data_IF_476597681956
#
_entry.id   IF_476597681956
#
_cell.length_a   1.000
_cell.length_b   1.000
_cell.length_c   1.000
_cell.angle_alpha   90.00
_cell.angle_beta   90.00
_cell.angle_gamma   90.00
#
_symmetry.space_group_name_H-M   'P 1'
#
loop_
_entity.id
_entity.type
_entity.pdbx_description
1 polymer ?
#
# COMPACT_ATOMS: atom_id res chain seq x y z
N UNK A 1 28.58 -57.06 6.47
CA UNK A 1 28.85 -58.24 6.42
C UNK A 1 28.73 -58.06 4.60
N UNK A 2 29.84 -58.56 3.57
CA UNK A 2 31.04 -58.87 3.55
C UNK A 2 32.18 -58.78 2.55
N UNK A 3 33.55 -58.74 3.12
CA UNK A 3 34.55 -57.84 2.49
C UNK A 3 34.91 -58.69 1.24
N UNK A 4 36.17 -58.45 0.57
CA UNK A 4 36.64 -58.75 -0.09
C UNK A 4 37.87 -57.55 -0.90
N UNK A 5 38.65 -56.60 -0.13
CA UNK A 5 39.94 -56.63 -1.08
C UNK A 5 40.77 -57.89 -1.97
N UNK A 6 41.40 -57.42 -2.82
CA UNK A 6 42.40 -57.89 -3.34
C UNK A 6 43.49 -56.74 -3.73
N UNK A 7 44.63 -56.63 -3.91
CA UNK A 7 45.36 -55.82 -4.15
C UNK A 7 46.71 -57.13 -5.33
N UNK A 8 47.67 -55.90 -5.97
CA UNK A 8 48.79 -55.98 -6.66
C UNK A 8 48.16 -56.56 -8.02
N UNK A 9 48.71 -55.88 -9.25
CA UNK A 9 49.80 -55.66 -9.28
C UNK A 9 50.38 -54.88 -10.10
N UNK A 10 51.79 -53.22 -10.10
CA UNK A 10 52.64 -52.47 -11.04
C UNK A 10 53.42 -53.50 -12.24
N UNK A 11 53.45 -53.41 -13.44
CA UNK A 11 54.39 -53.23 -13.85
C UNK A 11 54.06 -53.60 -15.79
N UNK A 12 54.02 -52.34 -16.54
CA UNK A 12 54.46 -51.76 -17.51
C UNK A 12 53.95 -53.14 -19.01
N UNK A 13 53.19 -52.34 -19.77
CA UNK A 13 53.70 -52.65 -21.36
C UNK A 13 53.20 -51.06 -22.04
N UNK A 14 53.80 -50.16 -23.05
CA UNK A 14 53.55 -49.34 -24.29
C UNK A 14 52.32 -49.93 -25.03
N UNK A 15 51.35 -48.44 -25.08
CA UNK A 15 50.75 -49.48 -26.30
C UNK A 15 49.39 -47.90 -27.03
N UNK A 16 49.90 -47.29 -27.34
CA UNK A 16 49.48 -46.58 -28.53
C UNK A 16 48.30 -45.09 -27.79
N UNK A 17 48.55 -43.80 -28.11
CA UNK A 17 47.86 -43.18 -28.32
C UNK A 17 46.63 -43.27 -29.14
N UNK A 18 45.68 -43.64 -28.55
CA UNK A 18 44.42 -43.07 -29.61
C UNK A 18 43.75 -42.40 -29.01
N UNK A 19 43.70 -41.07 -29.76
CA UNK A 19 43.18 -39.61 -30.06
C UNK A 19 41.89 -40.16 -29.58
N UNK A 20 41.28 -40.50 -28.66
CA UNK A 20 39.97 -40.95 -28.04
C UNK A 20 39.16 -39.24 -27.81
N UNK A 21 38.47 -38.74 -29.50
CA UNK A 21 37.60 -37.90 -29.24
C UNK A 21 36.21 -38.37 -28.74
N UNK A 22 36.72 -37.81 -27.32
CA UNK A 22 35.34 -37.69 -26.54
C UNK A 22 34.05 -36.54 -26.95
N UNK A 23 33.33 -37.03 -27.86
CA UNK A 23 32.45 -36.31 -28.06
C UNK A 23 31.63 -35.91 -26.63
N UNK A 24 31.91 -34.67 -26.19
CA UNK A 24 30.93 -34.12 -24.67
C UNK A 24 29.49 -33.87 -25.39
N UNK A 25 28.52 -35.11 -25.39
CA UNK A 25 27.22 -35.25 -25.25
C UNK A 25 27.29 -34.44 -24.24
N UNK A 26 26.54 -33.50 -24.55
CA UNK A 26 25.92 -32.24 -23.90
C UNK A 26 24.82 -33.32 -23.59
N UNK A 27 24.92 -33.47 -22.38
CA UNK A 27 23.36 -33.97 -21.18
C UNK A 27 21.93 -32.93 -21.13
N UNK A 28 21.08 -32.94 -22.94
CA UNK A 28 20.06 -32.29 -23.18
C UNK A 28 19.02 -32.97 -21.94
N UNK A 29 18.39 -32.03 -21.35
CA UNK A 29 17.37 -32.43 -20.59
C UNK A 29 15.91 -31.49 -21.05
N UNK A 30 14.93 -32.29 -21.25
CA UNK A 30 13.62 -32.33 -21.95
C UNK A 30 13.48 -31.02 -20.90
N UNK A 31 12.36 -29.92 -21.55
CA UNK A 31 11.28 -28.94 -20.74
C UNK A 31 10.67 -29.51 -20.04
N UNK A 32 10.51 -28.55 -18.80
CA UNK A 32 9.73 -28.72 -17.76
C UNK A 32 8.59 -28.70 -18.06
N UNK A 33 7.72 -27.87 -19.38
CA UNK A 33 6.59 -27.10 -19.72
C UNK A 33 6.43 -27.16 -20.66
N UNK A 34 5.51 -26.76 -21.50
CA UNK A 34 5.29 -26.56 -22.91
C UNK A 34 6.47 -25.00 -23.06
N UNK A 35 7.09 -25.29 -23.80
CA UNK A 35 7.91 -23.80 -24.37
C UNK A 35 7.31 -22.73 -25.14
N UNK A 36 7.56 -22.01 -24.94
CA UNK A 36 6.94 -20.77 -25.88
C UNK A 36 7.00 -20.57 -27.37
N UNK A 37 6.09 -20.53 -28.01
CA UNK A 37 5.63 -20.69 -29.03
C UNK A 37 5.67 -22.16 -29.70
N UNK A 38 5.36 -22.51 -29.24
CA UNK A 38 5.24 -24.73 -29.62
C UNK A 38 4.18 -24.49 -30.98
N UNK A 39 3.04 -23.56 -30.31
CA UNK A 39 1.61 -23.29 -31.05
C UNK A 39 2.07 -22.92 -32.51
N UNK A 40 3.30 -22.09 -32.84
CA UNK A 40 3.43 -22.01 -33.98
C UNK A 40 3.43 -23.07 -35.12
N UNK A 41 2.64 -22.89 -36.13
CA UNK A 41 2.94 -23.74 -37.28
C UNK A 41 4.37 -23.37 -38.68
N UNK A 42 5.17 -23.90 -38.14
CA UNK A 42 6.44 -23.16 -39.08
C UNK A 42 6.39 -23.85 -40.24
N UNK A 43 5.24 -24.61 -40.60
CA UNK A 43 5.66 -26.01 -41.95
C UNK A 43 4.68 -24.15 -43.02
N UNK A 44 4.04 -23.38 -42.35
CA UNK A 44 3.71 -22.25 -43.56
C UNK A 44 3.89 -20.52 -42.96
N UNK A 45 5.24 -20.28 -42.38
CA UNK A 45 5.29 -19.31 -42.16
C UNK A 45 5.46 -17.94 -42.75
N UNK A 46 4.53 -17.87 -44.19
CA UNK A 46 4.56 -16.94 -44.75
C UNK A 46 3.40 -16.54 -44.97
N UNK A 47 2.47 -17.50 -44.80
CA UNK A 47 0.73 -17.43 -44.73
C UNK A 47 0.40 -16.88 -43.31
N UNK A 48 1.52 -16.67 -42.10
CA UNK A 48 0.78 -16.03 -40.73
C UNK A 48 0.59 -14.85 -41.11
N UNK A 49 0.01 -14.46 -39.93
CA UNK A 49 -0.42 -13.13 -39.85
C UNK A 49 0.50 -12.24 -38.99
N UNK A 50 1.39 -11.33 -39.78
CA UNK A 50 2.16 -10.84 -38.75
C UNK A 50 1.72 -9.87 -37.99
N UNK A 51 2.77 -9.38 -36.72
CA UNK A 51 2.65 -8.50 -35.96
C UNK A 51 2.21 -6.73 -36.46
N UNK A 52 3.39 -6.81 -37.38
CA UNK A 52 3.02 -5.04 -38.60
C UNK A 52 3.67 -4.05 -37.76
N UNK A 53 3.06 -4.07 -36.15
CA UNK A 53 3.31 -3.22 -35.38
C UNK A 53 3.83 -3.27 -34.07
N UNK A 54 4.78 -2.63 -33.39
CA UNK A 54 5.35 -3.06 -32.43
C UNK A 54 4.14 -2.07 -30.94
N UNK A 55 3.55 -2.03 -31.05
CA UNK A 55 2.36 -1.99 -29.96
C UNK A 55 1.33 -3.25 -29.98
N UNK A 56 1.19 -3.69 -31.11
CA UNK A 56 0.61 -5.06 -31.48
C UNK A 56 1.27 -6.60 -30.30
N UNK A 57 2.49 -6.21 -30.86
CA UNK A 57 3.46 -7.51 -30.53
C UNK A 57 3.77 -7.12 -28.81
N UNK A 58 3.94 -6.08 -28.30
CA UNK A 58 3.69 -5.20 -27.09
C UNK A 58 2.74 -5.34 -25.77
N UNK A 59 1.86 -5.35 -26.82
CA UNK A 59 0.21 -5.81 -25.96
C UNK A 59 0.52 -7.32 -26.09
N UNK A 60 0.62 -8.51 -26.84
CA UNK A 60 1.06 -9.92 -26.56
C UNK A 60 1.55 -9.91 -25.62
N UNK A 61 3.12 -9.46 -26.11
CA UNK A 61 4.29 -9.71 -24.78
C UNK A 61 3.88 -9.53 -23.13
N UNK A 62 3.24 -8.41 -23.19
CA UNK A 62 2.94 -7.45 -21.42
C UNK A 62 1.86 -9.46 -20.73
N UNK A 63 0.97 -9.64 -22.03
CA UNK A 63 -0.14 -10.60 -21.99
C UNK A 63 0.93 -12.23 -21.40
N UNK A 64 1.49 -12.46 -22.17
CA UNK A 64 2.84 -14.02 -21.77
C UNK A 64 3.56 -13.82 -20.56
N UNK A 65 4.16 -12.28 -19.69
CA UNK A 65 4.53 -12.00 -19.12
C UNK A 65 4.06 -12.37 -17.68
N UNK A 66 2.83 -11.80 -17.68
CA UNK A 66 1.53 -11.80 -16.38
C UNK A 66 1.25 -13.25 -16.38
N UNK A 67 1.43 -14.25 -17.52
CA UNK A 67 1.29 -15.81 -16.70
C UNK A 67 2.12 -16.31 -16.45
N UNK A 68 2.32 -17.29 -15.16
CA UNK A 68 2.99 -18.06 -14.50
C UNK A 68 3.89 -19.09 -15.26
N UNK A 69 5.19 -19.16 -14.92
CA UNK A 69 6.07 -19.86 -15.76
C UNK A 69 6.23 -20.96 -14.84
N UNK A 70 7.30 -22.12 -15.45
CA UNK A 70 7.79 -23.15 -14.60
C UNK A 70 9.13 -22.45 -14.54
N UNK A 71 9.68 -22.00 -15.61
CA UNK A 71 11.42 -21.44 -15.02
C UNK A 71 11.45 -19.99 -14.67
N UNK A 72 12.58 -19.88 -13.89
CA UNK A 72 12.85 -18.55 -13.61
C UNK A 72 12.16 -17.41 -14.00
N UNK A 73 11.29 -16.69 -13.00
CA UNK A 73 10.79 -15.37 -13.54
C UNK A 73 10.95 -14.29 -12.59
N UNK A 74 11.41 -12.87 -13.09
CA UNK A 74 11.44 -11.95 -12.59
C UNK A 74 10.49 -11.85 -11.16
N UNK A 75 8.95 -11.91 -11.83
CA UNK A 75 8.36 -12.09 -10.61
C UNK A 75 8.17 -13.11 -9.19
N UNK A 76 8.76 -13.87 -9.38
CA UNK A 76 9.23 -14.41 -8.54
C UNK A 76 10.25 -14.68 -7.52
N UNK A 77 10.46 -13.52 -7.46
CA UNK A 77 11.84 -13.02 -7.06
C UNK A 77 11.74 -11.56 -5.94
N UNK A 78 10.78 -10.53 -6.98
CA UNK A 78 10.37 -9.37 -6.13
C UNK A 78 8.89 -9.30 -5.68
N UNK A 79 7.78 -10.22 -5.60
CA UNK A 79 6.52 -10.56 -5.55
C UNK A 79 6.21 -11.79 -4.11
N UNK A 80 6.13 -11.29 -2.88
CA UNK A 80 5.48 -12.19 -2.41
C UNK A 80 4.40 -13.05 -2.62
N UNK A 81 4.12 -14.34 -1.89
CA UNK A 81 3.26 -15.31 -2.35
C UNK A 81 1.53 -13.95 -2.32
N UNK A 82 0.64 -14.47 -2.83
CA UNK A 82 -0.39 -13.89 -2.65
C UNK A 82 -1.13 -14.98 -1.70
N UNK A 83 -1.70 -13.89 -0.21
CA UNK A 83 -2.27 -14.06 0.67
C UNK A 83 -4.13 -14.31 0.27
N UNK A 84 -4.77 -15.48 0.88
CA UNK A 84 -6.30 -14.98 0.40
C UNK A 84 -7.27 -14.34 1.45
N UNK A 85 -7.05 -13.67 0.45
CA UNK A 85 -7.88 -11.92 1.45
C UNK A 85 -9.45 -12.38 1.42
N UNK A 86 -9.90 -12.20 2.67
CA UNK A 86 -10.64 -12.17 3.53
C UNK A 86 -11.88 -10.94 3.10
N UNK A 87 -12.96 -10.74 2.69
CA UNK A 87 -13.60 -9.81 2.69
C UNK A 87 -14.48 -9.50 3.82
N UNK A 88 -14.30 -8.23 4.45
CA UNK A 88 -14.63 -8.41 5.92
C UNK A 88 -16.06 -7.16 5.92
N UNK A 89 -16.39 -6.39 4.67
CA UNK A 89 -17.29 -5.54 4.33
C UNK A 89 -18.32 -5.85 4.26
N UNK A 90 -19.59 -4.72 4.23
CA UNK A 90 -20.83 -4.60 4.21
C UNK A 90 -21.39 -5.45 2.91
N UNK A 91 -22.36 -6.10 3.14
CA UNK A 91 -22.56 -6.65 1.55
C UNK A 91 -23.14 -5.30 0.73
N UNK A 92 -23.38 -5.53 -0.61
CA UNK A 92 -24.33 -4.71 -1.61
C UNK A 92 -25.04 -5.27 -2.28
N UNK A 93 -25.96 -4.23 -2.40
CA UNK A 93 -27.06 -4.60 -3.04
C UNK A 93 -26.67 -4.63 -4.61
N UNK A 94 -26.45 -5.18 -5.21
CA UNK A 94 -26.15 -5.26 -7.05
C UNK A 94 -27.79 -4.81 -7.94
N UNK A 95 -27.66 -3.57 -8.32
CA UNK A 95 -28.76 -2.70 -8.91
C UNK A 95 -28.84 -4.02 -10.48
N UNK A 96 -30.00 -4.60 -10.81
CA UNK A 96 -29.72 -5.42 -12.47
C UNK A 96 -29.07 -4.61 -13.14
N UNK A 97 -28.29 -5.78 -13.43
CA UNK A 97 -27.12 -4.79 -14.96
C UNK A 97 -28.18 -4.78 -16.14
N UNK A 98 -28.83 -5.13 -16.33
CA UNK A 98 -30.18 -5.46 -17.72
C UNK A 98 -30.79 -3.65 -17.71
N UNK A 99 -31.53 -3.32 -16.71
CA UNK A 99 -31.44 -2.06 -16.26
C UNK A 99 -30.57 -0.74 -16.23
N UNK A 100 -29.38 -1.20 -16.07
CA UNK A 100 -28.43 -0.45 -15.92
C UNK A 100 -27.34 0.10 -17.23
N UNK A 101 -27.89 -0.86 -17.86
CA UNK A 101 -26.78 -0.91 -19.07
C UNK A 101 -28.59 -0.51 -20.23
N UNK A 102 -29.37 -0.52 -20.20
CA UNK A 102 -30.48 0.04 -20.97
C UNK A 102 -30.50 1.39 -20.84
N UNK A 103 -30.32 1.71 -19.66
CA UNK A 103 -30.79 3.49 -19.46
C UNK A 103 -29.11 4.60 -20.13
N UNK A 104 -27.79 3.36 -19.58
CA UNK A 104 -26.98 3.86 -20.40
C UNK A 104 -26.41 4.33 -21.78
N UNK A 105 -27.34 2.68 -22.16
CA UNK A 105 -27.60 2.80 -23.41
C UNK A 105 -28.68 4.20 -24.11
N UNK A 106 -29.61 4.36 -23.38
CA UNK A 106 -30.77 5.20 -23.64
C UNK A 106 -29.93 6.82 -23.77
N UNK A 107 -29.01 7.24 -22.67
CA UNK A 107 -28.21 7.85 -22.58
C UNK A 107 -27.58 8.50 -23.53
N UNK A 108 -26.81 7.49 -23.64
CA UNK A 108 -25.86 7.46 -25.10
C UNK A 108 -26.19 7.86 -26.62
N UNK A 109 -27.71 7.30 -26.46
CA UNK A 109 -28.47 7.83 -27.80
C UNK A 109 -28.57 9.44 -27.79
N UNK A 110 -29.01 10.08 -26.78
CA UNK A 110 -29.53 10.96 -26.44
C UNK A 110 -28.13 12.28 -27.03
N UNK A 111 -27.30 11.57 -26.53
CA UNK A 111 -25.97 12.42 -26.25
C UNK A 111 -25.77 12.53 -27.66
N UNK A 112 -25.42 11.01 -28.46
CA UNK A 112 -25.19 11.42 -30.09
C UNK A 112 -26.25 12.11 -31.16
N UNK A 113 -27.38 11.86 -30.67
CA UNK A 113 -28.35 12.83 -31.35
C UNK A 113 -28.36 14.34 -31.45
N UNK A 114 -27.38 14.75 -30.08
CA UNK A 114 -27.50 16.00 -30.45
C UNK A 114 -26.12 16.70 -31.15
N UNK A 115 -26.36 17.62 -31.75
CA UNK A 115 -25.66 17.94 -33.16
C UNK A 115 -24.44 18.77 -32.76
N UNK A 116 -24.97 19.70 -31.46
CA UNK A 116 -24.31 20.83 -31.10
C UNK A 116 -23.00 20.15 -30.10
N UNK A 117 -23.35 18.78 -29.33
CA UNK A 117 -22.26 18.03 -28.64
C UNK A 117 -21.38 17.46 -29.56
N UNK A 118 -21.92 17.01 -30.95
CA UNK A 118 -20.82 16.19 -32.17
C UNK A 118 -20.03 17.52 -32.88
N UNK A 119 -20.68 18.99 -33.07
CA UNK A 119 -19.56 19.54 -33.22
C UNK A 119 -18.88 20.40 -32.43
N UNK A 120 -18.69 20.02 -31.46
CA UNK A 120 -18.00 20.62 -30.19
C UNK A 120 -17.00 19.47 -29.65
N UNK A 121 -17.60 18.23 -30.19
CA UNK A 121 -16.74 16.95 -30.12
C UNK A 121 -15.20 17.31 -31.23
N UNK A 122 -15.89 17.42 -32.34
CA UNK A 122 -14.95 17.66 -33.38
C UNK A 122 -14.09 18.90 -33.32
N UNK A 123 -14.77 19.76 -32.93
CA UNK A 123 -13.68 21.12 -32.43
C UNK A 123 -13.00 20.84 -31.48
N UNK A 124 -13.01 19.82 -30.59
CA UNK A 124 -12.36 20.00 -29.23
C UNK A 124 -12.92 20.60 -28.12
N UNK A 125 -14.16 21.27 -28.28
CA UNK A 125 -14.25 21.89 -27.19
C UNK A 125 -14.93 21.75 -26.09
N UNK A 126 -15.67 20.56 -25.90
CA UNK A 126 -16.05 20.01 -25.12
C UNK A 126 -15.77 19.97 -23.57
N UNK A 127 -16.30 20.42 -22.37
CA UNK A 127 -16.16 20.51 -21.06
C UNK A 127 -17.07 19.92 -20.65
N UNK A 128 -16.22 18.62 -19.75
CA UNK A 128 -17.21 17.98 -18.70
C UNK A 128 -17.06 18.23 -17.34
N UNK A 129 -18.73 18.50 -16.69
CA UNK A 129 -18.46 19.08 -15.80
C UNK A 129 -17.50 17.61 -14.38
N UNK A 130 -16.83 19.01 -14.25
CA UNK A 130 -16.27 17.28 -12.97
C UNK A 130 -16.87 17.38 -11.56
N UNK A 131 -17.60 17.40 -11.50
CA UNK A 131 -18.10 18.19 -10.35
C UNK A 131 -19.56 16.81 -10.58
N UNK A 132 -20.14 16.61 -11.83
CA UNK A 132 -21.08 15.50 -11.56
C UNK A 132 -20.17 13.75 -11.67
N UNK A 133 -19.16 14.29 -12.36
CA UNK A 133 -18.50 12.98 -13.06
C UNK A 133 -17.70 12.06 -11.52
N UNK A 134 -17.85 13.55 -10.39
CA UNK A 134 -17.27 13.30 -9.20
C UNK A 134 -18.27 12.35 -8.33
N UNK A 135 -19.35 12.72 -8.50
CA UNK A 135 -20.32 12.40 -7.72
C UNK A 135 -20.69 11.21 -8.63
N UNK A 136 -21.08 10.92 -9.55
CA UNK A 136 -21.27 9.58 -10.00
C UNK A 136 -20.12 8.49 -10.01
N UNK A 137 -19.21 9.27 -9.64
CA UNK A 137 -17.90 8.08 -9.47
C UNK A 137 -17.53 7.62 -8.24
N UNK A 138 -18.24 8.22 -6.99
CA UNK A 138 -18.41 8.87 -5.66
C UNK A 138 -19.42 6.95 -5.65
N UNK A 139 -20.55 7.31 -6.28
CA UNK A 139 -21.77 6.35 -6.43
C UNK A 139 -21.41 4.79 -6.54
N UNK A 140 -20.51 4.36 -7.87
CA UNK A 140 -20.40 3.63 -8.73
C UNK A 140 -19.44 2.95 -8.47
N UNK A 141 -18.06 3.31 -9.22
CA UNK A 141 -16.67 3.00 -8.74
C UNK A 141 -15.40 3.22 -7.80
N UNK A 142 -16.05 4.21 -7.34
CA UNK A 142 -15.38 5.32 -6.04
C UNK A 142 -14.91 4.16 -5.04
N UNK A 143 -15.70 3.66 -4.67
CA UNK A 143 -15.53 2.29 -3.52
C UNK A 143 -14.39 1.66 -3.85
N UNK A 144 -14.39 0.76 -5.10
CA UNK A 144 -13.14 0.14 -5.99
C UNK A 144 -11.66 0.63 -5.49
N UNK A 145 -11.88 1.56 -6.32
CA UNK A 145 -10.95 2.58 -6.21
C UNK A 145 -10.13 3.01 -5.15
N UNK A 146 -11.13 3.58 -4.07
CA UNK A 146 -10.55 3.53 -2.52
C UNK A 146 -9.87 2.88 -1.93
N UNK A 147 -10.77 1.07 -2.26
CA UNK A 147 -9.81 0.29 -2.29
C UNK A 147 -8.70 -0.03 -2.58
N UNK A 148 -8.55 -0.25 -3.85
CA UNK A 148 -7.23 -0.59 -4.27
C UNK A 148 -5.91 0.98 -3.75
N UNK A 149 -6.45 2.16 -3.74
CA UNK A 149 -5.70 3.19 -2.93
C UNK A 149 -5.28 2.55 -1.59
N UNK A 150 -6.12 2.28 -0.68
CA UNK A 150 -5.67 1.66 0.63
C UNK A 150 -4.72 0.45 0.07
N UNK A 151 -5.61 -0.09 -0.65
CA UNK A 151 -4.37 -1.59 -0.48
C UNK A 151 -2.92 -1.18 -0.95
N UNK A 152 -2.94 -0.40 -1.73
CA UNK A 152 -1.16 0.07 -2.24
C UNK A 152 -0.92 1.11 -1.08
N UNK A 153 -1.20 1.78 -0.25
CA UNK A 153 -1.05 2.72 1.03
C UNK A 153 -0.61 1.48 1.78
N UNK A 154 -1.22 -0.01 1.81
CA UNK A 154 -0.74 -0.74 3.29
C UNK A 154 -1.38 -0.58 4.28
N UNK A 155 -2.81 0.31 3.80
CA UNK A 155 -3.82 0.15 4.98
C UNK A 155 -4.84 -1.13 5.40
N UNK A 156 -4.99 -1.92 4.86
CA UNK A 156 -5.51 -3.18 5.17
C UNK A 156 -4.30 -4.21 5.71
N UNK A 157 -3.47 -4.03 5.06
CA UNK A 157 -2.13 -4.47 6.14
C UNK A 157 -1.85 -4.19 7.06
N UNK A 158 -2.21 -3.14 7.74
CA UNK A 158 -1.29 -2.75 8.68
C UNK A 158 -2.72 -2.75 9.97
N UNK A 159 -3.93 -2.48 9.50
CA UNK A 159 -4.78 -2.30 10.67
C UNK A 159 -5.51 -3.51 10.24
N UNK A 160 -5.89 -4.68 9.71
CA UNK A 160 -6.59 -5.55 9.68
C UNK A 160 -5.92 -7.11 9.30
N UNK A 161 -4.49 -6.94 9.43
CA UNK A 161 -3.57 -7.95 8.84
C UNK A 161 -3.98 -8.74 7.66
N UNK A 162 -4.54 -7.91 6.38
CA UNK A 162 -4.74 -7.91 5.28
C UNK A 162 -5.87 -8.61 4.83
N UNK A 163 -7.02 -8.43 5.29
CA UNK A 163 -8.47 -8.21 5.56
C UNK A 163 -8.70 -7.21 4.41
N UNK A 164 -9.46 -7.36 3.83
CA UNK A 164 -10.44 -6.13 2.93
C UNK A 164 -11.41 -5.60 3.44
N UNK A 165 -11.71 -4.29 3.07
CA UNK A 165 -13.33 -4.01 2.74
C UNK A 165 -13.17 -3.13 1.86
N UNK A 166 -14.84 -3.36 1.06
CA UNK A 166 -14.76 -2.13 0.00
C UNK A 166 -15.81 -1.04 1.04
N UNK A 167 -15.15 0.43 0.87
CA UNK A 167 -15.81 1.56 1.44
C UNK A 167 -17.37 1.77 0.53
N UNK A 168 -18.45 1.27 0.57
CA UNK A 168 -19.46 1.63 0.05
C UNK A 168 -19.67 3.05 0.60
N UNK A 169 -19.88 3.05 1.88
CA UNK A 169 -20.53 4.41 2.62
C UNK A 169 -18.82 5.57 2.64
N UNK A 170 -19.99 6.62 1.80
CA UNK A 170 -19.00 7.89 1.41
C UNK A 170 -18.90 8.73 2.61
N UNK A 171 -17.29 8.65 3.50
CA UNK A 171 -17.15 9.59 4.36
C UNK A 171 -16.60 10.45 4.04
N UNK A 172 -16.93 12.15 4.16
CA UNK A 172 -16.16 13.13 4.03
C UNK A 172 -16.02 13.71 5.24
N UNK A 173 -14.93 14.01 5.58
CA UNK A 173 -13.78 14.81 6.73
C UNK A 173 -13.30 15.87 5.86
N UNK A 174 -13.92 17.10 6.89
CA UNK A 174 -13.03 18.33 6.24
C UNK A 174 -13.17 19.40 7.63
N UNK A 175 -11.44 19.70 7.30
CA UNK A 175 -10.79 20.77 8.65
C UNK A 175 -11.15 21.96 8.26
N UNK A 176 -11.54 22.66 9.29
CA UNK A 176 -11.75 24.22 9.45
C UNK A 176 -10.64 24.82 10.15
N UNK A 177 -9.85 25.47 9.57
CA UNK A 177 -9.03 26.40 10.06
C UNK A 177 -9.26 27.83 10.04
N UNK A 178 -9.54 28.16 11.21
CA UNK A 178 -9.96 29.77 11.51
C UNK A 178 -11.12 30.42 10.73
N UNK A 179 -12.19 29.46 10.04
CA UNK A 179 -13.17 30.02 9.59
C UNK A 179 -13.12 29.93 8.45
N UNK A 180 -11.76 30.01 7.82
CA UNK A 180 -12.13 30.78 6.47
C UNK A 180 -11.74 29.82 5.24
N UNK A 181 -10.61 28.74 5.77
CA UNK A 181 -10.32 27.64 4.58
C UNK A 181 -10.75 26.50 4.46
N UNK A 182 -11.23 25.42 3.95
CA UNK A 182 -11.48 24.29 4.66
C UNK A 182 -11.21 23.41 3.79
N UNK A 183 -10.43 22.41 4.64
CA UNK A 183 -9.36 21.38 3.74
C UNK A 183 -9.74 20.02 3.88
N UNK A 184 -10.36 19.56 2.55
CA UNK A 184 -11.20 17.90 2.37
C UNK A 184 -9.66 17.32 2.69
N UNK A 185 -10.33 15.63 4.00
CA UNK A 185 -9.57 14.98 3.37
C UNK A 185 -9.94 13.69 2.45
N UNK A 186 -9.32 12.56 1.53
CA UNK A 186 -9.69 12.38 0.90
C UNK A 186 -8.74 10.96 0.82
N UNK A 187 -7.83 10.60 0.35
CA UNK A 187 -7.48 9.31 0.03
C UNK A 187 -6.01 9.54 -0.38
N UNK A 188 -4.93 9.72 1.06
CA UNK A 188 -4.20 9.85 0.93
C UNK A 188 -3.10 11.48 0.34
N UNK A 189 -4.32 12.16 1.10
CA UNK A 189 -4.06 14.05 0.08
C UNK A 189 -2.92 14.56 1.48
N UNK A 190 -2.46 15.49 1.24
CA UNK A 190 -1.29 16.11 2.64
C UNK A 190 -2.40 16.88 3.33
N UNK A 191 -1.96 17.13 4.31
CA UNK A 191 -2.98 17.88 5.16
C UNK A 191 -1.79 17.79 6.41
N UNK A 192 -1.56 19.54 6.82
CA UNK A 192 -0.62 19.98 7.87
C UNK A 192 -1.29 19.30 9.37
N UNK A 193 -0.49 19.35 10.24
CA UNK A 193 -0.65 19.50 11.81
C UNK A 193 -1.30 20.76 12.10
N UNK A 194 -1.00 21.80 11.60
CA UNK A 194 -1.43 23.29 11.51
C UNK A 194 -2.71 23.33 11.30
N UNK A 195 -3.71 22.65 10.11
CA UNK A 195 -4.68 22.76 9.72
C UNK A 195 -5.43 21.53 10.36
N UNK A 196 -5.16 20.27 11.04
CA UNK A 196 -5.67 19.22 11.46
C UNK A 196 -5.33 19.64 13.18
N UNK A 197 -5.15 20.74 13.52
CA UNK A 197 -5.18 21.01 14.79
C UNK A 197 -6.39 21.04 15.81
N UNK A 198 -7.63 21.39 15.34
CA UNK A 198 -9.01 20.87 15.73
C UNK A 198 -9.73 19.70 15.51
N UNK A 199 -10.69 19.52 15.80
CA UNK A 199 -11.34 18.53 15.50
C UNK A 199 -12.30 18.80 13.95
N UNK A 200 -12.37 17.61 13.17
CA UNK A 200 -12.79 17.90 11.85
C UNK A 200 -14.20 17.79 11.73
N UNK A 201 -15.30 18.62 10.88
CA UNK A 201 -16.27 17.90 10.61
C UNK A 201 -16.46 16.92 9.61
N UNK A 202 -17.29 15.95 9.83
CA UNK A 202 -17.09 14.71 9.45
C UNK A 202 -19.11 14.33 9.14
N UNK A 203 -19.16 14.42 7.98
CA UNK A 203 -20.37 13.98 7.53
C UNK A 203 -20.61 12.46 6.33
N UNK A 204 -21.37 11.63 6.44
CA UNK A 204 -21.96 10.43 5.49
C UNK A 204 -23.06 10.42 5.31
N UNK A 205 -23.53 9.64 4.53
CA UNK A 205 -24.98 9.06 4.31
C UNK A 205 -25.28 8.01 5.43
N UNK A 206 -26.50 8.15 5.97
CA UNK A 206 -27.04 7.06 7.26
C UNK A 206 -28.18 6.69 7.29
N UNK A 207 -28.66 5.73 7.29
CA UNK A 207 -30.37 5.57 7.54
C UNK A 207 -30.58 5.77 9.16
N UNK A 208 -32.09 6.16 9.02
CA UNK A 208 -32.32 6.66 9.80
C UNK A 208 -32.68 5.70 11.10
N UNK A 209 -32.02 6.06 12.47
CA UNK A 209 -31.91 4.88 13.44
C UNK A 209 -30.80 4.26 13.53
N UNK A 210 -29.96 3.95 12.48
CA UNK A 210 -28.67 3.27 12.33
C UNK A 210 -27.40 4.25 13.19
N UNK A 211 -26.85 3.22 14.20
CA UNK A 211 -26.06 3.60 14.35
C UNK A 211 -24.18 3.52 14.30
N UNK A 212 -23.38 4.60 14.59
CA UNK A 212 -21.95 4.41 14.06
C UNK A 212 -21.00 4.37 15.09
N UNK A 213 -20.16 3.77 14.48
CA UNK A 213 -18.60 4.53 15.23
C UNK A 213 -17.47 4.89 14.41
N UNK A 214 -16.86 6.06 14.55
CA UNK A 214 -15.88 6.73 14.27
C UNK A 214 -14.80 6.89 14.91
N UNK A 215 -13.30 5.90 14.00
CA UNK A 215 -12.24 5.95 14.85
C UNK A 215 -11.26 7.05 13.83
N UNK A 216 -10.12 7.47 14.83
CA UNK A 216 -8.86 7.92 13.73
C UNK A 216 -8.14 7.81 13.93
N UNK A 217 -6.89 6.89 13.70
CA UNK A 217 -5.53 6.26 14.28
C UNK A 217 -4.74 6.71 13.29
N UNK A 218 -3.64 6.47 13.76
CA UNK A 218 -1.91 6.68 13.36
C UNK A 218 -0.98 5.67 13.58
N UNK A 219 -1.09 4.57 12.39
CA UNK A 219 -0.25 3.34 12.36
C UNK A 219 1.51 3.68 12.40
N UNK A 220 1.97 4.97 11.92
CA UNK A 220 3.32 4.94 11.89
C UNK A 220 3.72 5.87 13.26
N UNK A 221 3.08 6.26 13.31
CA UNK A 221 3.12 7.31 14.95
C UNK A 221 3.92 6.61 15.86
N UNK A 222 3.82 5.49 16.10
CA UNK A 222 4.17 5.12 17.46
C UNK A 222 5.31 4.94 18.08
N UNK A 223 5.79 6.05 19.21
CA UNK A 223 7.49 5.94 19.02
C UNK A 223 8.10 5.34 19.82
N UNK A 224 7.57 3.79 20.55
CA UNK A 224 8.22 2.79 20.85
C UNK A 224 8.31 1.53 20.23
N UNK A 225 6.79 1.14 19.90
CA UNK A 225 6.50 0.13 19.45
C UNK A 225 6.29 -0.07 17.82
N UNK A 226 6.60 -0.72 16.94
CA UNK A 226 6.17 -1.03 15.57
C UNK A 226 4.89 -1.29 14.66
N UNK A 227 4.51 -2.18 15.78
CA UNK A 227 3.17 -2.54 15.13
C UNK A 227 2.19 -2.52 15.93
N UNK A 228 2.38 -1.24 17.10
CA UNK A 228 1.00 -0.34 17.45
C UNK A 228 0.84 0.67 16.80
N UNK A 229 -0.15 1.38 16.89
CA UNK A 229 -1.13 2.32 16.49
C UNK A 229 -1.10 3.40 17.88
N UNK A 230 -1.44 4.92 17.34
CA UNK A 230 -2.17 5.62 18.59
C UNK A 230 -3.47 5.96 18.05
N UNK A 231 -4.31 5.97 18.57
CA UNK A 231 -5.42 6.53 18.36
C UNK A 231 -5.91 8.06 19.38
N UNK A 232 -5.93 8.81 18.07
CA UNK A 232 -6.42 9.51 17.95
C UNK A 232 -7.76 10.61 18.28
N UNK A 233 -8.68 9.83 17.65
CA UNK A 233 -9.87 9.73 17.88
C UNK A 233 -11.09 9.08 18.22
N UNK A 234 -11.77 8.80 18.89
CA UNK A 234 -13.10 7.61 19.03
C UNK A 234 -14.43 8.65 19.61
N UNK A 235 -15.59 8.14 18.47
CA UNK A 235 -16.37 8.42 18.61
C UNK A 235 -17.33 7.42 18.81
N UNK A 236 -18.38 7.05 19.70
CA UNK A 236 -18.79 5.76 19.51
C UNK A 236 -20.88 5.60 19.73
N UNK A 237 -21.38 4.89 19.23
CA UNK A 237 -22.96 4.79 19.05
C UNK A 237 -23.25 5.82 18.72
N UNK A 238 -22.70 6.62 17.33
CA UNK A 238 -23.65 7.90 16.61
C UNK A 238 -24.63 7.60 16.17
N UNK A 239 -25.74 8.35 16.82
CA UNK A 239 -27.28 8.16 15.46
C UNK A 239 -27.05 8.94 14.57
N UNK A 240 -27.34 8.09 13.57
CA UNK A 240 -27.71 8.64 12.44
C UNK A 240 -26.28 9.18 11.77
N UNK A 241 -26.51 10.07 11.22
CA UNK A 241 -25.23 11.42 11.02
C UNK A 241 -24.89 12.49 12.14
N UNK A 242 -25.23 12.51 12.96
CA UNK A 242 -25.11 13.30 14.60
C UNK A 242 -24.22 13.22 14.96
N UNK A 243 -22.82 13.19 14.76
CA UNK A 243 -21.56 12.87 15.42
C UNK A 243 -21.56 13.74 16.72
N UNK A 244 -22.13 14.48 16.91
CA UNK A 244 -22.47 15.55 18.31
C UNK A 244 -23.29 14.71 19.23
N UNK A 245 -24.01 13.92 18.70
CA UNK A 245 -24.98 13.03 19.74
C UNK A 245 -24.01 11.70 20.20
N UNK A 246 -23.11 10.98 19.29
CA UNK A 246 -22.27 10.30 19.94
C UNK A 246 -21.24 10.48 21.00
N UNK A 247 -21.27 9.06 21.53
CA UNK A 247 -20.56 9.30 22.98
C UNK A 247 -18.92 9.30 22.52
N UNK A 248 -18.16 10.33 22.31
CA UNK A 248 -16.76 10.45 22.88
C UNK A 248 -16.16 9.39 24.15
N UNK A 249 -15.65 8.60 23.55
CA UNK A 249 -14.35 7.13 24.33
C UNK A 249 -13.39 8.09 24.30
N UNK A 250 -12.82 8.72 23.49
CA UNK A 250 -11.35 9.08 23.65
C UNK A 250 -11.59 10.91 22.85
N UNK A 251 -10.80 12.13 23.61
CA UNK A 251 -10.84 13.28 22.85
C UNK A 251 -10.26 13.08 21.57
N UNK A 252 -10.40 14.19 20.73
CA UNK A 252 -9.10 14.73 19.89
C UNK A 252 -8.27 14.59 20.14
N UNK A 253 -7.30 14.44 19.60
CA UNK A 253 -5.55 14.47 19.58
C UNK A 253 -5.15 14.84 18.07
N UNK A 254 -4.58 16.10 18.30
CA UNK A 254 -3.99 16.61 16.69
C UNK A 254 -2.74 15.70 16.64
N UNK A 255 -2.88 15.49 15.18
CA UNK A 255 -1.36 14.79 14.62
C UNK A 255 0.08 15.07 14.91
N UNK A 256 0.76 14.74 15.56
CA UNK A 256 1.89 14.71 16.28
C UNK A 256 3.17 14.43 15.15
N UNK A 257 3.40 14.17 14.25
CA UNK A 257 4.32 13.39 13.19
C UNK A 257 5.87 13.80 14.11
N UNK A 258 6.51 13.36 14.52
CA UNK A 258 8.01 13.66 14.79
C UNK A 258 9.06 14.01 13.39
N UNK A 259 9.90 15.09 14.15
CA UNK A 259 10.85 15.64 13.60
C UNK A 259 11.75 14.68 12.40
N UNK A 260 11.71 14.42 11.34
CA UNK A 260 12.44 13.35 10.49
C UNK A 260 12.13 11.92 10.47
N UNK A 261 10.69 11.71 10.88
CA UNK A 261 10.26 10.14 10.58
C UNK A 261 9.48 9.97 9.27
N UNK A 262 9.31 11.28 8.20
CA UNK A 262 9.03 11.45 7.31
C UNK A 262 7.02 11.60 7.01
N UNK A 263 6.65 10.96 6.17
CA UNK A 263 5.00 11.01 6.45
C UNK A 263 4.37 9.66 6.50
N UNK A 264 3.25 10.73 8.00
CA UNK A 264 2.52 9.71 8.87
C UNK A 264 1.21 9.43 7.90
N UNK A 265 0.34 8.12 7.98
CA UNK A 265 -0.92 7.97 7.53
C UNK A 265 -1.90 8.21 8.49
N UNK A 266 -3.05 8.83 9.12
CA UNK A 266 -3.88 9.21 9.52
C UNK A 266 -4.97 8.88 8.79
N UNK A 267 -5.86 7.61 9.42
CA UNK A 267 -6.93 6.77 8.92
C UNK A 267 -8.05 7.34 9.95
N UNK A 268 -9.21 7.82 9.00
CA UNK A 268 -10.65 7.52 9.60
C UNK A 268 -11.41 6.42 9.02
N UNK A 269 -11.75 5.38 10.15
CA UNK A 269 -12.37 4.85 9.86
C UNK A 269 -14.13 4.71 10.69
N UNK A 270 -14.78 4.41 9.48
CA UNK A 270 -16.53 4.16 9.96
C UNK A 270 -16.93 2.95 9.96
N UNK A 271 -17.29 2.48 11.04
CA UNK A 271 -18.29 1.41 11.12
C UNK A 271 -19.41 1.56 11.41
N UNK A 272 -20.75 0.70 10.78
CA UNK A 272 -21.63 0.59 10.65
C UNK A 272 -22.11 -0.35 12.15
N UNK A 273 -23.23 0.09 13.24
CA UNK A 273 -23.30 -1.18 14.38
C UNK A 273 -24.44 -1.47 14.03
N UNK A 274 -24.60 -3.36 14.29
CA UNK A 274 -26.28 -3.65 14.40
C UNK A 274 -26.99 -3.16 15.39
N UNK A 275 -25.87 -2.56 16.24
CA UNK A 275 -26.66 -1.93 17.83
C UNK A 275 -26.07 -1.28 18.79
N UNK A 276 -26.98 -0.43 20.07
CA UNK A 276 -25.67 -0.27 20.72
C UNK A 276 -24.69 -0.83 21.68
N UNK A 277 -23.44 -0.39 21.62
CA UNK A 277 -22.35 -1.10 22.13
C UNK A 277 -21.68 -0.85 23.31
N UNK A 278 -21.43 -1.60 24.64
CA UNK A 278 -20.65 -0.76 25.71
C UNK A 278 -19.51 -0.90 25.09
N UNK A 279 -18.79 0.28 25.46
CA UNK A 279 -17.63 0.39 25.17
C UNK A 279 -16.30 1.11 26.40
N UNK A 280 -17.18 0.70 27.49
CA UNK A 280 -16.79 0.92 29.06
C UNK A 280 -15.16 0.71 29.13
N UNK A 281 -14.65 -0.22 28.23
CA UNK A 281 -13.32 -0.84 28.42
C UNK A 281 -12.37 -0.22 27.52
N UNK A 282 -12.84 0.15 26.90
CA UNK A 282 -12.27 1.10 25.47
C UNK A 282 -12.04 2.74 25.86
N UNK A 283 -12.87 3.32 26.85
CA UNK A 283 -13.22 4.65 27.47
C UNK A 283 -11.48 5.12 27.63
N UNK A 284 -11.35 6.21 27.73
CA UNK A 284 -9.63 7.03 27.82
C UNK A 284 -10.51 8.05 28.80
N UNK A 285 -9.45 8.62 29.43
CA UNK A 285 -10.21 9.90 30.48
C UNK A 285 -9.76 10.85 29.37
N UNK A 286 -10.71 11.91 29.41
CA UNK A 286 -10.71 13.47 29.24
C UNK A 286 -10.16 14.27 30.56
N UNK A 287 -9.20 15.02 29.83
CA UNK A 287 -8.35 14.83 28.75
C UNK A 287 -7.05 13.51 28.93
N UNK A 288 -6.81 13.09 27.94
CA UNK A 288 -5.81 11.92 27.93
C UNK A 288 -4.52 12.09 26.90
N UNK A 289 -3.59 13.03 27.73
CA UNK A 289 -2.43 12.73 26.74
C UNK A 289 -1.44 11.87 27.25
N UNK A 290 -2.20 10.81 27.87
CA UNK A 290 -0.88 9.78 28.45
C UNK A 290 -0.81 9.07 26.78
N UNK A 291 0.81 8.96 25.93
CA UNK A 291 1.09 8.40 24.83
C UNK A 291 0.98 6.79 25.53
N UNK A 292 0.93 5.95 26.64
CA UNK A 292 0.56 4.61 27.19
C UNK A 292 -0.79 4.36 26.82
N UNK A 293 -1.78 5.33 27.52
CA UNK A 293 -2.97 4.95 27.07
C UNK A 293 -3.17 5.02 25.63
N UNK A 294 -2.67 5.84 24.82
CA UNK A 294 -3.54 6.02 23.84
C UNK A 294 -2.74 5.07 22.67
N UNK A 295 -2.30 4.27 23.03
CA UNK A 295 -1.73 3.26 22.25
C UNK A 295 -2.98 2.48 21.84
N UNK A 296 -3.13 2.00 20.86
CA UNK A 296 -3.92 1.15 20.53
C UNK A 296 -3.86 0.13 19.06
N UNK A 297 -4.56 -1.07 19.27
CA UNK A 297 -4.59 -1.52 17.97
C UNK A 297 -5.82 -2.20 17.34
N UNK A 298 -6.15 -1.44 16.13
CA UNK A 298 -7.26 -1.52 15.62
C UNK A 298 -7.87 -3.26 15.45
N UNK A 299 -6.81 -4.03 14.74
CA UNK A 299 -7.00 -5.16 14.43
C UNK A 299 -7.96 -5.90 15.76
N UNK A 300 -7.53 -6.09 17.15
CA UNK A 300 -7.67 -6.16 18.21
C UNK A 300 -9.65 -5.66 18.58
N UNK A 301 -9.37 -4.15 18.55
CA UNK A 301 -10.27 -3.46 18.51
C UNK A 301 -11.95 -4.31 18.17
N UNK A 302 -11.35 -4.32 16.87
CA UNK A 302 -12.63 -4.66 15.29
C UNK A 302 -12.96 -6.24 16.01
N UNK A 303 -11.72 -7.16 16.06
CA UNK A 303 -12.18 -8.60 16.59
C UNK A 303 -12.66 -9.06 17.76
N UNK A 304 -12.61 -7.74 19.01
CA UNK A 304 -13.58 -7.79 19.91
C UNK A 304 -15.25 -7.91 20.19
N UNK A 305 -15.41 -6.50 18.77
CA UNK A 305 -16.71 -6.21 18.27
C UNK A 305 -17.30 -6.79 17.19
N UNK A 306 -16.54 -8.27 16.52
CA UNK A 306 -16.55 -8.16 14.58
C UNK A 306 -18.23 -8.63 14.86
N UNK A 307 -18.90 -8.79 15.76
CA UNK A 307 -20.40 -9.39 15.78
C UNK A 307 -21.11 -8.19 15.46
N UNK A 308 -20.73 -7.30 16.16
CA UNK A 308 -21.43 -6.28 16.42
C UNK A 308 -21.11 -5.23 15.34
N UNK A 309 -19.85 -4.82 14.95
CA UNK A 309 -19.89 -3.90 14.23
C UNK A 309 -19.00 -4.46 12.51
N UNK A 310 -19.80 -3.91 11.74
CA UNK A 310 -18.95 -3.70 10.07
C UNK A 310 -17.78 -2.75 9.67
N UNK A 311 -16.96 -2.41 9.17
CA UNK A 311 -16.59 -1.46 8.28
C UNK A 311 -17.33 -0.86 7.09
N UNK A 312 -16.98 0.20 6.84
CA UNK A 312 -18.60 0.84 5.73
C UNK A 312 -17.44 1.80 5.09
N UNK A 313 -16.92 2.41 6.10
CA UNK A 313 -16.13 3.94 4.98
C UNK A 313 -14.80 4.28 5.83
N UNK A 314 -14.02 4.46 4.69
CA UNK A 314 -12.60 4.60 5.25
C UNK A 314 -12.45 6.22 4.38
N UNK A 315 -11.53 6.91 4.87
CA UNK A 315 -10.78 8.16 4.50
C UNK A 315 -9.39 7.98 5.09
N UNK A 316 -8.66 8.56 4.49
CA UNK A 316 -7.05 8.89 5.07
C UNK A 316 -6.51 10.47 4.64
N UNK A 317 -5.22 10.65 4.90
CA UNK A 317 -4.71 11.97 4.60
C UNK A 317 -3.23 11.75 5.13
N UNK A 318 -2.12 12.02 4.81
CA UNK A 318 -0.74 11.79 4.83
C UNK A 318 -0.16 13.55 5.64
N UNK A 319 0.41 13.09 6.59
CA UNK A 319 0.70 14.45 7.90
C UNK A 319 2.31 14.41 7.77
N UNK A 320 3.28 15.64 7.74
CA UNK A 320 4.38 15.14 7.94
C UNK A 320 4.46 16.50 9.00
N UNK A 321 5.93 16.21 9.47
CA UNK A 321 6.09 17.56 11.08
C UNK A 321 6.21 19.27 10.37
N UNK A 322 5.46 19.80 11.07
CA UNK A 322 5.03 21.32 10.98
C UNK A 322 5.84 22.06 12.71
N UNK A 323 6.13 23.03 12.24
CA UNK A 323 5.90 23.91 13.81
C UNK A 323 5.13 24.14 14.97
N UNK A 324 4.28 23.82 14.15
CA UNK A 324 2.80 23.26 15.33
C UNK A 324 2.95 22.16 16.23
N UNK A 325 3.65 21.11 15.80
CA UNK A 325 4.00 20.08 16.41
C UNK A 325 4.82 20.08 17.67
N UNK A 326 6.19 21.01 17.80
CA UNK A 326 6.56 21.16 18.63
C UNK A 326 5.46 21.42 20.27
N UNK A 327 5.10 22.80 19.94
CA UNK A 327 3.55 23.37 21.08
C UNK A 327 3.01 22.16 20.93
N UNK A 328 2.80 20.89 20.20
CA UNK A 328 1.84 19.53 21.09
C UNK A 328 2.89 19.12 21.59
N UNK A 329 3.96 18.94 21.56
CA UNK A 329 4.99 17.78 22.10
C UNK A 329 4.73 18.85 23.60
N UNK A 330 5.37 19.85 23.74
CA UNK A 330 5.90 20.73 24.98
C UNK A 330 4.05 21.07 26.25
N UNK A 331 3.47 21.29 25.21
CA UNK A 331 2.27 21.89 26.22
C UNK A 331 0.83 20.77 26.65
N UNK A 332 0.90 20.04 25.42
CA UNK A 332 0.04 18.91 25.35
C UNK A 332 0.56 17.66 26.10
N UNK A 333 1.80 17.21 25.11
CA UNK A 333 2.30 16.04 25.93
C UNK A 333 3.29 16.08 27.22
N UNK A 334 3.43 17.30 27.35
CA UNK A 334 4.53 17.33 28.39
C UNK A 334 5.83 16.90 28.07
N UNK A 335 6.38 16.70 27.19
CA UNK A 335 7.48 16.15 26.88
C UNK A 335 8.72 16.80 26.11
N UNK A 336 9.40 16.11 25.60
CA UNK A 336 10.70 16.51 25.01
C UNK A 336 10.55 16.29 23.04
N UNK A 337 10.47 17.23 22.87
CA UNK A 337 10.04 16.49 20.84
C UNK A 337 11.49 15.70 20.77
N UNK A 338 10.78 14.44 20.25
CA UNK A 338 11.98 13.54 19.46
C UNK A 338 12.16 13.86 18.20
N UNK A 339 13.44 13.93 17.85
CA UNK A 339 14.39 14.09 16.43
C UNK A 339 14.74 12.92 16.02
N UNK A 340 14.32 12.45 15.04
CA UNK A 340 15.31 11.41 13.88
C UNK A 340 15.89 11.67 12.67
N UNK A 341 16.87 11.12 12.90
CA UNK A 341 17.52 11.24 11.25
C UNK A 341 17.49 9.77 10.63
N UNK A 342 17.63 9.92 9.27
CA UNK A 342 17.83 9.17 8.40
C UNK A 342 18.99 8.21 7.87
N UNK A 343 19.74 7.19 8.61
CA UNK A 343 21.04 7.16 8.86
C UNK A 343 21.03 6.11 7.48
N UNK A 344 21.94 6.15 6.35
CA UNK A 344 22.19 5.16 5.51
C UNK A 344 22.99 4.32 6.14
N UNK A 345 22.96 2.77 5.77
CA UNK A 345 23.69 2.10 5.97
C UNK A 345 25.46 1.81 5.72
N UNK A 346 26.20 1.90 6.39
CA UNK A 346 27.35 2.17 6.13
C UNK A 346 28.33 1.75 4.62
N UNK A 347 29.05 2.54 3.70
CA UNK A 347 29.49 2.15 2.85
C UNK A 347 30.78 0.81 2.62
N UNK A 348 29.85 -0.08 2.13
CA UNK A 348 30.85 -1.64 1.77
C UNK A 348 31.93 -1.31 1.51
N UNK A 349 33.11 -1.72 2.03
CA UNK A 349 34.62 -2.41 1.14
C UNK A 349 35.22 -3.05 1.95
N UNK A 350 35.40 -4.15 0.71
CA UNK A 350 36.41 -4.99 0.89
C UNK A 350 37.55 -5.41 1.37
N UNK A 351 37.77 -6.87 2.46
CA UNK A 351 38.62 -6.69 3.20
C UNK A 351 40.23 -5.59 2.61
N UNK A 352 40.67 -5.17 3.79
CA UNK A 352 41.86 -4.32 2.93
C UNK A 352 43.21 -5.15 2.56
N UNK A 353 43.75 -5.08 1.87
CA UNK A 353 44.87 -6.12 1.33
C UNK A 353 45.97 -5.72 1.54
N UNK A 354 47.39 -6.23 1.97
CA UNK A 354 48.38 -5.56 2.18
C UNK A 354 49.13 -4.99 0.79
N UNK A 355 48.96 -5.25 -0.54
CA UNK A 355 49.85 -5.32 -1.33
C UNK A 355 47.73 -4.70 -2.58
N UNK A 356 47.64 -4.12 -2.55
CA UNK A 356 46.50 -3.63 -4.09
C UNK A 356 46.69 -3.10 -4.97
N UNK A 357 47.05 -4.55 -5.43
CA UNK A 357 47.77 -4.63 -7.29
C UNK A 357 46.14 -3.82 -8.19
N UNK A 358 47.12 -3.37 -9.04
CA UNK A 358 46.07 -2.26 -10.05
C UNK A 358 44.57 -1.04 -9.32
N UNK A 359 45.21 -1.15 -7.79
CA UNK A 359 44.69 -0.20 -7.25
C UNK A 359 44.90 1.51 -7.45
N UNK A 360 44.20 2.58 -7.62
CA UNK A 360 44.38 3.82 -7.51
C UNK A 360 44.79 3.99 -6.05
N UNK A 361 45.93 4.88 -5.49
CA UNK A 361 46.61 5.75 -4.39
C UNK A 361 44.78 5.68 -3.46
N UNK A 362 44.09 6.41 -4.23
CA UNK A 362 42.98 6.70 -3.16
C UNK A 362 42.34 5.26 -2.22
N UNK A 363 42.60 4.29 -2.73
CA UNK A 363 42.51 3.11 -1.98
C UNK A 363 42.74 3.37 -0.69
N UNK A 364 43.92 3.72 -0.62
CA UNK A 364 44.14 4.05 1.21
C UNK A 364 42.93 4.92 1.57
N UNK A 365 42.40 5.87 1.38
CA UNK A 365 41.55 6.53 1.82
C UNK A 365 39.84 5.98 1.82
N UNK A 366 39.98 4.62 1.64
CA UNK A 366 38.72 4.26 2.04
C UNK A 366 38.74 3.52 3.52
N UNK A 367 40.23 3.31 3.73
CA UNK A 367 40.48 2.96 4.80
C UNK A 367 41.07 3.63 6.58
N UNK A 368 40.80 4.87 5.63
CA UNK A 368 41.46 6.36 6.55
C UNK A 368 40.25 7.12 7.12
N UNK A 369 40.69 6.53 8.63
CA UNK A 369 39.58 7.08 9.61
C UNK A 369 39.46 8.78 9.24
N UNK A 370 40.59 9.53 10.04
CA UNK A 370 40.43 10.89 9.77
C UNK A 370 41.21 11.77 8.66
N UNK A 371 41.26 12.66 8.09
CA UNK A 371 41.73 13.43 7.16
C UNK A 371 42.79 14.27 7.61
N UNK A 372 43.00 14.57 8.83
CA UNK A 372 43.99 14.97 9.54
C UNK A 372 45.35 14.32 9.61
N UNK A 373 46.44 14.80 9.66
CA UNK A 373 47.68 14.21 9.31
C UNK A 373 48.52 13.82 10.76
N UNK A 374 48.97 12.38 11.15
CA UNK A 374 48.85 11.71 12.30
C UNK A 374 50.78 11.79 12.28
N UNK A 375 51.25 12.15 13.42
CA UNK A 375 52.55 12.18 13.31
C UNK A 375 53.07 11.30 14.50
N UNK A 376 52.13 10.37 14.96
CA UNK A 376 52.46 9.02 15.76
C UNK A 376 53.44 9.80 17.15
N UNK A 377 54.69 9.01 17.49
CA UNK A 377 55.31 8.83 18.59
C UNK A 377 56.26 10.60 18.51
N UNK A 378 55.95 11.29 17.21
CA UNK A 378 56.74 12.63 17.06
C UNK A 378 56.46 13.40 17.73
#
# INVERSE_FOLDING_TARGET
>A
MAASLLSAALRGARGGRSFGTAAVLWKRAAPLGPMPNEDVDVGNLEALEKYRSFTRYFRQAERESRKPRWWNTYHRHTNPPAELQVDIGLPHEKLSRAKEIKERKRILRENRQNAEMERAARLRTVLIPLDDVRAEWERTSGPFHKQRVAKLCGVFRDLFKGATFTPWVALRVQYSQEDKHLVPVYYGNMVTPSEASSPPEVSYEADKGSLWTLLLTNPDGHLRDSDSEYLHWLVTNIPGSELKAGKEMCHYLPPFPAMGTGYHRFIFLLFKQHGPIDFSQDARPTPCYSLKMRTFSTFDFYKKHEKAMTPAGLAFFQCQWDSSVTSTFHQLLNMREPVFEFVRPPTYHPPQVKFPRHQPLRYLDRYRDTEEPTYGIY
#
